data_IF_349639606084
#
_entry.id   IF_349639606084
#
_cell.length_a   1.000
_cell.length_b   1.000
_cell.length_c   1.000
_cell.angle_alpha   90.00
_cell.angle_beta   90.00
_cell.angle_gamma   90.00
#
_symmetry.space_group_name_H-M   'P 1'
#
loop_
_entity.id
_entity.type
_entity.pdbx_description
1 polymer ?
#
# COMPACT_ATOMS: atom_id res chain seq x y z
N UNK A 1 6.19 6.92 -26.29
CA UNK A 1 5.64 7.32 -24.97
C UNK A 1 3.86 6.98 -24.11
N UNK A 2 4.03 5.77 -23.63
CA UNK A 2 2.92 5.45 -23.29
C UNK A 2 2.09 6.28 -22.32
N UNK A 3 1.31 7.09 -22.38
CA UNK A 3 0.58 7.41 -21.41
C UNK A 3 -1.00 7.13 -20.98
N UNK A 4 -0.49 6.04 -20.28
CA UNK A 4 -1.50 5.36 -19.85
C UNK A 4 -1.64 5.64 -18.81
N UNK A 5 -3.36 6.36 -18.07
CA UNK A 5 -3.66 6.69 -16.95
C UNK A 5 -3.19 6.60 -16.04
N UNK A 6 -2.55 7.36 -15.14
CA UNK A 6 -1.45 7.18 -13.75
C UNK A 6 -2.69 6.27 -12.68
N UNK A 7 -3.62 6.04 -13.09
CA UNK A 7 -4.60 5.54 -12.26
C UNK A 7 -5.18 3.88 -12.51
N UNK A 8 -4.87 3.71 -13.49
CA UNK A 8 -5.40 2.52 -14.10
C UNK A 8 -4.39 0.97 -13.60
N UNK A 9 -3.18 0.93 -13.85
CA UNK A 9 -2.62 0.12 -13.23
C UNK A 9 -2.31 0.04 -12.18
N UNK A 10 -2.00 1.24 -11.17
CA UNK A 10 -2.56 0.62 -9.41
C UNK A 10 -3.80 0.58 -9.25
N UNK A 11 -5.05 0.95 -9.97
CA UNK A 11 -6.01 0.27 -9.29
C UNK A 11 -6.03 -1.37 -9.61
N UNK A 12 -5.85 -1.47 -11.37
CA UNK A 12 -5.94 -3.11 -11.56
C UNK A 12 -4.72 -4.08 -10.49
N UNK A 13 -4.23 -3.88 -10.22
CA UNK A 13 -3.54 -4.19 -8.41
C UNK A 13 -3.80 -4.43 -7.71
N UNK A 14 -4.72 -2.96 -7.47
CA UNK A 14 -5.60 -3.21 -5.99
C UNK A 14 -6.82 -4.10 -6.65
N UNK A 15 -7.22 -4.02 -7.35
CA UNK A 15 -8.63 -5.20 -7.55
C UNK A 15 -7.83 -6.83 -7.43
N UNK A 16 -6.92 -7.30 -8.28
CA UNK A 16 -6.37 -8.58 -7.75
C UNK A 16 -5.95 -8.75 -6.28
N UNK A 17 -5.31 -7.75 -6.07
CA UNK A 17 -5.02 -8.49 -4.27
C UNK A 17 -6.48 -8.38 -4.02
N UNK A 18 -7.28 -7.85 -3.62
CA UNK A 18 -8.74 -7.95 -3.36
C UNK A 18 -9.42 -9.09 -4.06
N UNK A 19 -9.24 -9.59 -5.08
CA UNK A 19 -9.64 -10.65 -5.77
C UNK A 19 -9.12 -12.14 -4.93
N UNK A 20 -8.12 -11.93 -4.92
CA UNK A 20 -7.31 -13.28 -3.89
C UNK A 20 -7.73 -13.07 -2.64
N UNK A 21 -7.88 -11.79 -2.02
CA UNK A 21 -8.71 -11.95 -0.36
C UNK A 21 -10.08 -11.85 -0.48
N UNK A 22 -10.42 -12.20 -1.54
CA UNK A 22 -12.19 -12.12 -1.53
C UNK A 22 -12.92 -10.88 -0.75
N UNK A 23 -11.90 -9.26 -1.33
CA UNK A 23 -12.32 -8.40 -0.80
C UNK A 23 -11.57 -8.16 -0.16
N UNK A 24 -11.95 -6.36 -0.31
CA UNK A 24 -10.26 -5.62 0.05
C UNK A 24 -10.13 -5.37 2.19
N UNK A 25 -9.16 -5.45 2.33
CA UNK A 25 -8.87 -5.82 4.36
C UNK A 25 -9.16 -4.28 4.88
N UNK A 26 -9.73 -4.07 5.56
CA UNK A 26 -9.11 -2.44 6.45
C UNK A 26 -8.14 -2.56 6.92
N UNK A 27 -7.57 -1.32 7.26
CA UNK A 27 -6.43 -1.06 7.70
C UNK A 27 -6.56 -1.23 9.07
N UNK A 28 -7.70 -0.29 9.64
CA UNK A 28 -7.96 0.38 10.23
C UNK A 28 -8.71 -0.96 11.11
N UNK A 29 -8.92 -2.28 10.97
CA UNK A 29 -9.56 -2.92 12.02
C UNK A 29 -9.82 -4.51 11.33
N UNK A 30 -9.14 -4.69 10.26
CA UNK A 30 -9.08 -5.95 9.46
C UNK A 30 -10.77 -6.24 8.84
N UNK A 31 -11.88 -5.41 9.19
CA UNK A 31 -12.84 -5.81 8.05
C UNK A 31 -12.71 -5.88 6.66
N UNK A 32 -13.45 -6.80 6.63
CA UNK A 32 -13.73 -7.23 4.69
C UNK A 32 -14.40 -5.90 4.47
N UNK A 33 -14.01 -6.07 3.20
CA UNK A 33 -15.08 -4.89 2.27
C UNK A 33 -15.06 -5.71 1.28
N UNK A 34 -16.53 -5.69 0.88
CA UNK A 34 -16.58 -7.30 0.15
C UNK A 34 -16.81 -6.41 -1.63
N UNK A 35 -17.55 -5.20 -1.47
CA UNK A 35 -16.97 -4.39 -2.81
C UNK A 35 -16.83 -2.61 -2.17
N UNK A 36 -16.40 -1.85 -3.17
CA UNK A 36 -15.92 -0.65 -3.20
C UNK A 36 -17.56 -0.49 -3.52
N UNK A 37 -18.13 0.93 -2.69
CA UNK A 37 -18.84 1.30 -3.33
C UNK A 37 -18.50 3.23 -3.14
N UNK A 38 -19.06 3.91 -3.74
CA UNK A 38 -18.80 5.10 -3.84
C UNK A 38 -18.51 6.37 -2.72
N UNK A 39 -19.36 5.76 -1.74
CA UNK A 39 -18.92 6.29 -0.34
C UNK A 39 -17.69 6.14 0.47
N UNK A 40 -17.22 4.80 0.12
CA UNK A 40 -15.91 5.29 0.74
C UNK A 40 -14.46 5.94 -0.05
N UNK A 41 -15.04 6.59 -0.82
CA UNK A 41 -13.94 7.38 -1.96
C UNK A 41 -12.24 6.90 -1.71
N UNK A 42 -12.46 5.70 -2.51
CA UNK A 42 -10.66 5.07 -1.79
C UNK A 42 -9.49 5.56 -3.10
N UNK A 43 -8.78 6.12 -2.04
CA UNK A 43 -7.29 6.54 -3.28
C UNK A 43 -6.46 5.91 -3.30
N UNK A 44 -5.48 5.58 -4.43
CA UNK A 44 -3.74 5.21 -4.70
C UNK A 44 -3.29 6.10 -3.62
N UNK A 45 -2.81 5.79 -2.35
CA UNK A 45 -1.42 6.11 -1.24
C UNK A 45 0.04 5.85 -2.10
N UNK A 46 0.65 6.52 -1.60
CA UNK A 46 2.28 6.07 -1.52
C UNK A 46 2.43 5.15 -0.13
N UNK A 47 2.80 3.86 0.20
CA UNK A 47 3.16 3.66 1.36
C UNK A 47 4.33 4.34 2.02
N UNK A 48 5.54 4.33 1.11
CA UNK A 48 6.15 5.33 1.76
C UNK A 48 5.78 7.05 1.00
N UNK A 49 5.45 7.93 1.45
CA UNK A 49 4.53 8.83 1.10
C UNK A 49 6.30 10.02 -0.30
N UNK A 50 5.91 10.28 -1.33
CA UNK A 50 6.50 10.97 -1.65
C UNK A 50 7.40 12.47 -1.47
N UNK A 51 6.34 13.04 -0.19
CA UNK A 51 7.17 14.13 0.19
C UNK A 51 8.28 13.70 1.42
N UNK A 52 7.83 12.69 1.87
CA UNK A 52 8.73 11.18 2.76
C UNK A 52 10.68 11.41 2.32
N UNK A 53 9.90 10.55 1.28
CA UNK A 53 10.82 10.04 0.19
C UNK A 53 11.95 11.21 0.01
N UNK A 54 11.44 12.48 -0.65
CA UNK A 54 11.71 13.39 -0.82
C UNK A 54 12.79 14.48 -0.53
N UNK A 55 12.34 14.57 1.04
CA UNK A 55 12.65 15.02 2.26
C UNK A 55 14.29 14.42 2.43
N UNK A 56 14.05 12.98 2.03
CA UNK A 56 14.91 11.85 2.69
C UNK A 56 15.82 11.46 1.25
N UNK A 57 16.29 12.60 0.11
CA UNK A 57 16.86 12.37 -0.76
C UNK A 57 16.58 10.97 -1.33
N UNK A 58 15.76 10.10 -1.41
CA UNK A 58 14.86 9.00 -2.34
C UNK A 58 14.46 9.52 -3.17
N UNK A 59 14.70 9.02 -4.49
CA UNK A 59 13.92 9.84 -5.77
C UNK A 59 13.74 8.59 -6.79
N UNK A 60 14.40 7.32 -6.80
CA UNK A 60 14.39 6.29 -7.48
C UNK A 60 13.13 5.38 -6.81
N UNK A 61 12.01 4.76 -7.87
CA UNK A 61 10.95 3.84 -7.87
C UNK A 61 9.94 4.70 -6.48
N UNK A 62 9.93 6.11 -6.60
CA UNK A 62 9.01 6.62 -5.94
C UNK A 62 7.41 6.74 -6.01
N UNK A 63 7.41 6.77 -7.86
CA UNK A 63 6.23 6.95 -7.89
C UNK A 63 5.93 5.06 -8.60
N UNK A 64 6.76 4.19 -8.07
CA UNK A 64 6.44 3.27 -8.37
C UNK A 64 4.89 2.46 -8.33
N UNK A 65 4.84 1.87 -9.13
CA UNK A 65 3.29 0.73 -8.62
C UNK A 65 3.45 0.29 -7.17
N UNK A 66 4.81 -0.31 -7.45
CA UNK A 66 4.99 -1.55 -5.98
C UNK A 66 5.29 -1.03 -4.71
N UNK A 67 5.14 0.99 -5.13
CA UNK A 67 5.08 1.57 -3.81
C UNK A 67 3.36 2.23 -3.79
N UNK A 68 2.71 1.85 -3.94
CA UNK A 68 1.05 1.99 -4.10
C UNK A 68 0.06 1.29 -3.29
N UNK A 69 -0.51 1.72 -2.58
CA UNK A 69 -1.66 0.68 -2.27
C UNK A 69 -3.13 1.41 -1.81
N UNK A 70 -3.86 1.19 -2.27
CA UNK A 70 -5.66 1.57 -1.79
C UNK A 70 -6.05 1.83 -0.55
N UNK A 71 -6.04 2.55 -0.16
CA UNK A 71 -6.76 3.37 1.40
C UNK A 71 -8.16 3.73 1.10
N UNK A 72 -8.89 4.12 2.13
CA UNK A 72 -10.19 4.95 2.48
C UNK A 72 -9.26 6.59 2.01
N UNK A 73 -10.23 7.49 1.24
CA UNK A 73 -9.97 8.82 1.78
C UNK A 73 -9.43 9.33 2.81
N UNK A 74 -10.42 9.24 3.50
CA UNK A 74 -9.88 10.04 5.22
C UNK A 74 -8.65 9.18 5.94
N UNK A 75 -8.25 7.93 5.50
CA UNK A 75 -7.11 7.21 6.33
C UNK A 75 -5.56 8.27 5.06
N UNK A 76 -6.00 8.30 4.09
CA UNK A 76 -5.10 8.92 3.05
C UNK A 76 -4.76 10.60 3.52
N UNK A 77 -5.95 11.30 3.68
CA UNK A 77 -5.84 12.24 4.30
C UNK A 77 -4.96 12.27 5.60
N UNK A 78 -5.25 11.45 6.60
CA UNK A 78 -4.83 11.59 7.84
C UNK A 78 -3.27 10.76 7.67
N UNK A 79 -2.57 9.98 6.89
CA UNK A 79 -0.90 9.70 6.62
C UNK A 79 -0.35 10.73 5.83
N UNK A 80 -0.80 11.49 5.54
CA UNK A 80 -0.47 12.74 4.58
C UNK A 80 1.17 12.62 3.68
N UNK A 81 2.15 12.87 4.68
CA UNK A 81 3.70 12.86 4.23
C UNK A 81 4.22 12.08 5.35
N UNK A 82 3.70 11.85 6.15
CA UNK A 82 4.15 10.80 7.41
C UNK A 82 5.12 10.12 7.03
N UNK A 83 5.79 9.82 7.98
CA UNK A 83 6.84 8.37 8.04
C UNK A 83 6.21 7.35 7.86
N UNK A 84 6.39 6.42 7.29
CA UNK A 84 5.51 4.98 7.02
C UNK A 84 5.58 4.36 8.94
N UNK A 85 6.79 4.64 9.81
CA UNK A 85 7.30 3.64 10.69
C UNK A 85 6.03 4.44 11.57
N UNK A 86 5.75 6.16 11.85
CA UNK A 86 5.19 6.55 12.59
C UNK A 86 3.82 6.23 12.20
N UNK A 87 3.29 6.32 10.97
CA UNK A 87 1.36 6.60 11.07
C UNK A 87 1.28 4.82 11.54
N UNK A 88 2.14 4.09 10.93
CA UNK A 88 1.55 2.54 11.33
C UNK A 88 1.35 2.04 12.29
N UNK A 89 2.00 2.57 12.80
CA UNK A 89 2.48 2.42 14.76
C UNK A 89 1.27 3.38 15.08
N UNK A 90 0.50 4.27 14.83
CA UNK A 90 -0.61 5.30 14.82
C UNK A 90 -1.85 4.17 14.26
N UNK A 91 -1.84 3.73 13.47
CA UNK A 91 -2.93 2.70 12.95
C UNK A 91 -3.18 1.28 13.62
N UNK A 92 -1.56 0.80 14.66
CA UNK A 92 -1.85 0.02 15.02
C UNK A 92 -2.21 -0.29 16.30
N UNK A 93 -2.11 1.08 16.87
CA UNK A 93 -2.63 1.57 18.24
C UNK A 93 -4.50 0.77 18.40
N UNK A 94 -5.17 1.40 17.02
CA UNK A 94 -6.60 0.82 16.53
C UNK A 94 -6.50 -0.37 16.19
N UNK A 95 -5.82 -0.73 15.65
CA UNK A 95 -5.79 -2.35 15.04
C UNK A 95 -4.52 -3.42 15.77
N UNK A 96 -4.50 -4.00 16.96
CA UNK A 96 -3.29 -4.45 16.79
C UNK A 96 -2.82 -5.38 16.34
N UNK A 97 -3.64 -6.03 15.65
CA UNK A 97 -3.62 -6.93 14.37
C UNK A 97 -3.29 -6.19 12.99
N UNK A 98 -3.20 -5.55 13.19
CA UNK A 98 -2.87 -4.69 11.53
C UNK A 98 -1.53 -5.53 10.57
N UNK A 99 -1.21 -6.16 11.27
CA UNK A 99 0.16 -7.33 10.17
C UNK A 99 -1.22 -7.90 9.50
N UNK A 100 -2.00 -8.66 9.87
CA UNK A 100 -3.30 -9.21 9.35
C UNK A 100 -3.25 -8.41 7.76
N UNK A 101 -3.71 -7.08 7.68
CA UNK A 101 -3.92 -6.11 6.56
C UNK A 101 -2.90 -6.16 5.70
N UNK A 102 -1.65 -6.01 6.60
CA UNK A 102 -0.27 -5.26 5.52
C UNK A 102 -0.35 -6.72 4.74
N UNK A 103 -0.28 -7.80 5.97
CA UNK A 103 -0.11 -8.80 4.78
C UNK A 103 -0.67 -9.43 3.61
N UNK A 104 -2.13 -9.56 3.63
CA UNK A 104 -3.29 -8.91 3.07
C UNK A 104 -2.66 -7.91 1.27
N UNK A 105 -2.26 -7.05 1.76
CA UNK A 105 -1.97 -6.19 0.64
C UNK A 105 -0.02 -5.99 0.48
N UNK A 106 0.27 -7.08 0.85
CA UNK A 106 1.66 -7.76 0.57
C UNK A 106 2.93 -6.60 1.30
N UNK A 107 2.43 -5.95 2.21
CA UNK A 107 3.27 -4.88 2.90
C UNK A 107 4.11 -5.82 4.08
N UNK A 108 5.54 -5.31 3.83
CA UNK A 108 6.21 -6.06 4.53
C UNK A 108 5.77 -5.75 6.26
N UNK A 109 5.53 -6.59 7.46
CA UNK A 109 5.36 -6.52 8.85
C UNK A 109 6.41 -5.55 9.44
N UNK A 110 7.74 -5.56 8.78
CA UNK A 110 9.03 -4.54 9.58
C UNK A 110 8.91 -3.52 9.11
N UNK A 111 8.03 -3.13 8.10
CA UNK A 111 8.02 -1.33 7.92
C UNK A 111 7.44 -0.53 8.76
N UNK A 112 6.75 -1.24 10.31
CA UNK A 112 5.81 -0.43 11.08
C UNK A 112 7.30 -0.15 11.91
N UNK A 113 8.17 -1.29 12.13
CA UNK A 113 9.46 -0.95 13.04
C UNK A 113 10.39 -0.38 12.83
N UNK A 114 11.14 -0.42 12.09
CA UNK A 114 12.04 -0.14 11.09
C UNK A 114 12.64 1.23 10.83
N UNK A 115 13.77 1.82 10.57
CA UNK A 115 14.23 3.01 9.72
C UNK A 115 13.28 2.46 8.47
N UNK A 116 12.47 3.72 8.44
CA UNK A 116 11.97 3.35 6.82
C UNK A 116 13.49 3.97 5.49
N UNK A 117 13.97 4.94 5.81
CA UNK A 117 15.11 5.64 5.06
C UNK A 117 16.34 4.84 4.32
N UNK A 118 16.25 4.03 4.90
CA UNK A 118 17.59 2.71 4.75
C UNK A 118 16.85 1.68 3.93
N UNK A 119 15.70 1.56 4.12
CA UNK A 119 14.81 0.16 3.96
C UNK A 119 13.70 0.12 3.12
N UNK A 120 13.73 1.59 1.88
CA UNK A 120 12.84 2.00 1.03
C UNK A 120 13.12 0.84 0.10
N UNK A 121 14.20 0.31 -0.87
CA UNK A 121 14.68 -0.37 -1.78
C UNK A 121 14.37 -1.88 -1.36
N UNK A 122 14.50 -2.11 -0.21
CA UNK A 122 14.12 -3.63 0.40
C UNK A 122 13.02 -3.98 0.75
N UNK A 123 12.39 -2.77 0.50
CA UNK A 123 10.72 -2.74 0.39
C UNK A 123 9.69 -2.60 -0.95
N UNK A 124 10.78 -1.90 -1.67
CA UNK A 124 10.56 -2.47 -3.29
C UNK A 124 10.46 -3.62 -3.98
N UNK A 125 11.50 -3.97 -3.31
CA UNK A 125 12.18 -6.05 -4.00
C UNK A 125 11.30 -6.90 -3.74
N UNK A 126 10.91 -6.66 -2.66
CA UNK A 126 10.04 -7.73 -1.48
C UNK A 126 8.08 -8.09 -2.06
N UNK A 127 8.22 -6.26 -2.27
CA UNK A 127 7.01 -6.37 -1.99
C UNK A 127 6.58 -6.64 -3.55
N UNK A 128 7.92 -6.15 -4.76
CA UNK A 128 7.70 -6.47 -6.15
C UNK A 128 7.32 -8.01 -6.27
N UNK A 129 7.88 -8.58 -6.03
CA UNK A 129 8.37 -10.42 -5.85
C UNK A 129 6.88 -10.86 -5.27
N UNK A 130 6.05 -10.54 -4.44
CA UNK A 130 5.26 -10.95 -3.78
C UNK A 130 3.80 -10.68 -4.69
N UNK A 131 3.94 -9.05 -5.66
CA UNK A 131 3.16 -8.51 -6.42
C UNK A 131 3.30 -9.23 -8.33
N UNK A 132 4.71 -9.48 -8.31
CA UNK A 132 4.83 -10.24 -9.57
C UNK A 132 4.30 -11.92 -9.54
N UNK A 133 4.46 -12.25 -8.57
CA UNK A 133 4.17 -13.79 -8.27
C UNK A 133 2.32 -13.80 -8.41
N UNK A 134 1.85 -13.22 -7.78
CA UNK A 134 0.41 -12.76 -8.07
C UNK A 134 -0.27 -12.40 -9.29
N UNK A 135 0.63 -11.89 -10.12
CA UNK A 135 0.26 -11.08 -11.24
C UNK A 135 0.49 -12.76 -11.98
N UNK A 136 1.41 -13.33 -12.00
CA UNK A 136 2.30 -14.80 -12.83
C UNK A 136 0.85 -15.83 -12.55
N UNK A 137 0.47 -15.76 -11.11
CA UNK A 137 -0.24 -17.20 -10.66
C UNK A 137 -1.69 -16.77 -11.33
N UNK A 138 -2.48 -16.16 -11.55
CA UNK A 138 -3.72 -15.00 -12.65
C UNK A 138 -3.42 -14.75 -14.09
N UNK A 139 -2.59 -14.77 -15.12
CA UNK A 139 -2.09 -14.55 -16.16
C UNK A 139 -2.54 -15.58 -17.41
N UNK A 140 -2.97 -16.83 -16.71
CA UNK A 140 -3.35 -17.97 -17.34
C UNK A 140 -4.85 -18.62 -17.14
#
# INVERSE_FOLDING_TARGET
DVTATTGALPKAISNLISYKNQGYISWMNNSKIPKWNKKDDFQSHHVYPDKFLSKNSMTLNKESIVNRAYIPKLLNIKISDRDPKDYFSEIERSNPDLNIALGKDFIPDWVKNENTTGKFQDFIDERAKDLLDLITRNSL
#
